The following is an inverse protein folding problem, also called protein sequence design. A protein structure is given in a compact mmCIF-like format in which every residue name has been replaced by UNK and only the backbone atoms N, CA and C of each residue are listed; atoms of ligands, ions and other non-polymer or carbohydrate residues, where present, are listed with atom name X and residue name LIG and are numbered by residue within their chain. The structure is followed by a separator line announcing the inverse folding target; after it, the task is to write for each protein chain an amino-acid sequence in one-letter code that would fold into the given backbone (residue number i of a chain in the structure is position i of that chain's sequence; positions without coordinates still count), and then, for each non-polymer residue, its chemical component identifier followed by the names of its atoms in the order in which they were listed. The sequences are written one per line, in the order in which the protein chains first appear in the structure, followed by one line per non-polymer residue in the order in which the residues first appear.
data_IF_842762117013
#
_entry.id   IF_842762117013
#
_cell.length_a   1.000
_cell.length_b   1.000
_cell.length_c   1.000
_cell.angle_alpha   90.00
_cell.angle_beta   90.00
_cell.angle_gamma   90.00
#
_symmetry.space_group_name_H-M   'P 1'
#
loop_
_entity.id
_entity.type
_entity.pdbx_description
1 polymer ?
#
# COMPACT_ATOMS: atom_id res chain seq x y z
N UNK A 1 -49.57 -36.92 10.54
CA UNK A 1 -49.62 -35.74 11.69
C UNK A 1 -48.78 -35.17 12.03
N UNK A 2 -48.27 -33.74 11.28
CA UNK A 2 -47.29 -33.20 11.23
C UNK A 2 -47.54 -32.22 12.52
N UNK A 3 -46.68 -32.39 13.71
CA UNK A 3 -46.84 -31.32 14.73
C UNK A 3 -45.83 -30.22 14.57
N UNK A 4 -46.49 -29.19 14.35
CA UNK A 4 -45.63 -27.85 14.30
C UNK A 4 -45.24 -27.54 15.53
N UNK A 5 -43.98 -27.65 16.01
CA UNK A 5 -43.37 -27.09 17.34
C UNK A 5 -43.25 -25.81 17.04
N UNK A 6 -44.10 -24.79 18.04
CA UNK A 6 -44.15 -23.68 18.32
C UNK A 6 -43.00 -23.39 19.03
N UNK A 7 -41.46 -22.65 18.74
CA UNK A 7 -40.91 -22.42 19.33
C UNK A 7 -40.86 -21.40 20.27
N UNK A 8 -40.46 -20.92 21.73
CA UNK A 8 -41.21 -19.73 22.54
C UNK A 8 -40.73 -18.22 22.08
N UNK A 9 -41.37 -17.49 22.23
CA UNK A 9 -40.59 -16.21 21.47
C UNK A 9 -39.87 -15.48 22.22
N UNK A 10 -39.23 -15.74 23.41
CA UNK A 10 -38.36 -15.59 24.04
C UNK A 10 -36.66 -15.94 23.33
N UNK A 11 -36.72 -17.00 22.58
CA UNK A 11 -35.51 -17.95 21.91
C UNK A 11 -35.62 -17.24 20.30
N UNK A 12 -36.64 -16.45 20.09
CA UNK A 12 -36.98 -15.36 18.33
C UNK A 12 -36.24 -14.54 18.99
N UNK A 13 -36.51 -13.59 20.05
CA UNK A 13 -35.73 -12.10 20.44
C UNK A 13 -34.53 -12.16 20.74
N UNK A 14 -33.89 -13.24 21.16
CA UNK A 14 -32.38 -13.71 21.49
C UNK A 14 -31.52 -14.10 20.26
N UNK A 15 -32.05 -14.51 19.31
CA UNK A 15 -31.94 -14.87 18.02
C UNK A 15 -31.62 -13.40 17.36
N UNK A 16 -32.08 -12.43 17.29
CA UNK A 16 -32.53 -11.52 16.08
C UNK A 16 -31.55 -10.30 17.15
N UNK A 17 -31.65 -10.49 19.11
CA UNK A 17 -30.46 -9.39 19.00
C UNK A 17 -29.18 -10.36 18.72
N UNK A 18 -28.64 -11.36 18.91
CA UNK A 18 -27.96 -12.06 18.60
C UNK A 18 -27.43 -11.76 17.01
N UNK A 19 -28.00 -11.84 16.29
CA UNK A 19 -28.09 -11.47 14.57
C UNK A 19 -27.53 -9.91 14.33
N UNK A 20 -28.26 -9.12 15.34
CA UNK A 20 -28.03 -7.77 15.08
C UNK A 20 -26.70 -7.52 15.80
N UNK A 21 -25.94 -8.45 16.80
CA UNK A 21 -24.79 -8.44 17.14
C UNK A 21 -23.69 -9.19 16.66
N UNK A 22 -24.40 -9.25 15.41
CA UNK A 22 -23.16 -10.14 13.92
C UNK A 22 -22.26 -8.32 13.71
N UNK A 23 -21.19 -8.00 14.20
CA UNK A 23 -20.98 -6.97 14.15
C UNK A 23 -20.71 -7.00 12.69
N UNK A 24 -21.03 -5.80 12.41
CA UNK A 24 -20.67 -5.84 10.43
C UNK A 24 -19.24 -5.50 10.06
N UNK A 25 -18.56 -7.32 9.86
CA UNK A 25 -17.35 -6.96 9.35
C UNK A 25 -17.61 -6.11 8.04
N UNK A 26 -17.24 -4.49 8.09
CA UNK A 26 -17.19 -3.86 6.85
C UNK A 26 -16.10 -3.54 6.34
N UNK A 27 -15.68 -4.85 5.41
CA UNK A 27 -15.51 -4.95 4.14
C UNK A 27 -15.91 -3.53 3.20
N UNK A 28 -15.31 -2.68 2.65
CA UNK A 28 -16.14 -1.59 1.91
C UNK A 28 -14.77 -1.65 0.22
N UNK A 29 -15.52 -0.82 -0.69
CA UNK A 29 -14.27 -0.71 -2.08
C UNK A 29 -15.12 0.78 -2.28
N UNK A 30 -14.38 1.73 -2.59
CA UNK A 30 -14.63 2.88 -3.41
C UNK A 30 -14.16 3.64 -4.17
N UNK A 31 -14.32 3.03 -5.89
CA UNK A 31 -13.57 3.82 -7.00
C UNK A 31 -13.80 5.08 -7.03
N UNK A 32 -12.66 5.44 -6.87
CA UNK A 32 -12.39 7.59 -7.44
C UNK A 32 -12.06 7.66 -8.70
N UNK A 33 -12.40 8.53 -9.61
CA UNK A 33 -11.89 9.02 -10.74
C UNK A 33 -10.47 10.07 -10.11
N UNK A 34 -9.05 10.01 -10.37
CA UNK A 34 -8.21 10.50 -10.28
C UNK A 34 -7.57 11.45 -10.95
N UNK A 35 -7.30 12.70 -10.62
CA UNK A 35 -6.50 13.17 -11.91
C UNK A 35 -5.05 13.27 -11.48
N UNK A 36 -4.11 12.78 -12.46
CA UNK A 36 -2.87 12.50 -12.25
C UNK A 36 -1.88 13.47 -12.17
N UNK A 37 -0.38 13.51 -11.96
CA UNK A 37 0.65 14.39 -12.25
C UNK A 37 0.39 15.21 -13.34
N UNK A 38 -0.24 14.36 -14.32
CA UNK A 38 0.40 14.40 -16.20
C UNK A 38 -0.92 15.37 -16.43
N UNK A 39 -2.00 15.33 -15.49
CA UNK A 39 -3.41 15.88 -16.07
C UNK A 39 -4.49 14.83 -16.68
N UNK A 40 -4.26 13.72 -17.13
CA UNK A 40 -4.44 12.46 -17.12
C UNK A 40 -5.54 11.80 -15.70
N UNK A 41 -6.46 11.38 -16.35
CA UNK A 41 -7.69 10.85 -15.22
C UNK A 41 -7.52 9.22 -14.86
N UNK A 42 -7.10 8.83 -13.87
CA UNK A 42 -7.27 7.51 -13.63
C UNK A 42 -8.49 6.90 -13.13
N UNK A 43 -8.68 5.93 -12.74
CA UNK A 43 -9.95 5.22 -11.86
C UNK A 43 -8.44 4.24 -10.60
N UNK A 44 -9.30 5.02 -9.68
CA UNK A 44 -8.05 4.63 -8.41
C UNK A 44 -9.26 3.91 -7.13
N UNK A 45 -8.79 2.53 -6.93
CA UNK A 45 -9.98 1.51 -5.90
C UNK A 45 -9.49 1.69 -4.59
N UNK A 46 -9.80 2.17 -3.86
CA UNK A 46 -9.17 2.21 -2.30
C UNK A 46 -10.71 1.34 -1.58
N UNK A 47 -9.94 -0.21 -1.15
CA UNK A 47 -10.54 -1.17 -0.25
C UNK A 47 -10.25 -0.84 1.09
N UNK A 48 -10.85 -0.95 2.31
CA UNK A 48 -10.96 -0.98 3.69
C UNK A 48 -11.66 -1.94 3.93
N UNK A 49 -10.91 -3.18 4.83
CA UNK A 49 -10.99 -4.16 5.47
C UNK A 49 -11.06 -3.82 7.27
N UNK A 50 -12.06 -3.10 7.75
CA UNK A 50 -12.01 -2.75 9.23
C UNK A 50 -11.98 -3.76 10.33
N UNK A 51 -12.02 -5.30 10.01
CA UNK A 51 -11.63 -6.21 10.79
C UNK A 51 -10.53 -6.85 10.82
N UNK A 52 -9.57 -6.41 10.27
CA UNK A 52 -7.85 -7.03 9.70
C UNK A 52 -7.39 -5.81 9.82
N UNK A 53 -7.78 -4.57 9.88
CA UNK A 53 -7.81 -2.97 9.98
C UNK A 53 -6.35 -2.94 9.10
N UNK A 54 -6.66 -3.29 7.86
CA UNK A 54 -6.32 -2.80 6.47
C UNK A 54 -6.88 -1.94 5.59
N UNK A 55 -6.22 -1.29 4.96
CA UNK A 55 -6.53 -0.42 3.40
C UNK A 55 -5.25 -0.82 2.59
N UNK A 56 -5.98 -0.69 1.05
CA UNK A 56 -5.79 -1.28 0.09
C UNK A 56 -5.73 0.06 -1.02
N UNK A 57 -5.27 0.55 -2.20
CA UNK A 57 -5.24 1.84 -2.61
C UNK A 57 -4.69 1.08 -3.99
N UNK A 58 -4.95 0.97 -5.21
CA UNK A 58 -4.39 0.48 -6.47
C UNK A 58 -5.17 1.24 -7.84
N UNK A 59 -3.87 1.53 -8.63
CA UNK A 59 -4.73 2.21 -9.30
C UNK A 59 -3.36 2.12 -10.92
N UNK A 60 -3.80 2.97 -11.72
CA UNK A 60 -2.64 2.18 -12.97
C UNK A 60 -2.08 3.46 -13.40
N UNK A 61 -0.67 3.99 -13.63
CA UNK A 61 -0.39 4.72 -14.29
C UNK A 61 -0.12 5.37 -15.45
N UNK A 62 0.33 6.10 -16.17
CA UNK A 62 -0.29 6.43 -17.74
C UNK A 62 0.23 5.43 -18.52
N UNK A 63 2.13 5.26 -17.86
CA UNK A 63 2.64 4.06 -18.84
C UNK A 63 2.41 2.61 -18.63
N UNK A 64 0.56 2.68 -18.05
CA UNK A 64 0.25 1.09 -17.77
C UNK A 64 0.59 0.27 -16.67
N UNK A 65 1.78 1.16 -15.51
CA UNK A 65 2.12 0.10 -14.57
C UNK A 65 1.19 0.31 -13.63
N UNK A 66 0.97 -0.60 -12.74
CA UNK A 66 -0.29 -1.08 -12.28
C UNK A 66 0.60 -1.24 -10.39
N UNK A 67 -0.20 -0.09 -9.84
CA UNK A 67 0.38 -0.13 -8.21
C UNK A 67 -0.52 -0.24 -7.58
N UNK A 68 0.05 -0.92 -6.53
CA UNK A 68 -0.81 -1.36 -5.34
C UNK A 68 -0.07 -0.81 -3.94
N UNK A 69 -1.16 -0.19 -3.30
CA UNK A 69 -0.30 -0.03 -1.69
C UNK A 69 -1.18 -0.39 -0.89
N UNK A 70 -0.29 -1.31 -0.14
CA UNK A 70 -1.17 -2.01 1.17
C UNK A 70 -0.62 -1.09 2.35
N UNK A 71 -1.74 -0.85 3.40
CA UNK A 71 -1.59 0.11 4.58
C UNK A 71 -1.98 -1.06 5.47
N UNK A 72 -0.90 -2.15 6.12
CA UNK A 72 -1.29 -3.25 7.48
C UNK A 72 -1.49 -2.03 8.54
N UNK A 73 -2.53 -1.72 9.64
CA UNK A 73 -2.29 -0.93 10.74
C UNK A 73 -2.06 -1.95 11.90
N UNK A 74 -2.70 -2.94 11.88
CA UNK A 74 -2.55 -3.81 12.90
C UNK A 74 -0.91 -4.11 13.24
N UNK A 75 0.01 -4.19 12.10
CA UNK A 75 1.43 -4.47 11.85
C UNK A 75 2.51 -3.49 12.04
N UNK A 76 1.53 -2.21 11.91
CA UNK A 76 2.18 -1.20 11.43
C UNK A 76 3.50 -1.05 9.83
N UNK A 77 2.88 -1.71 9.01
CA UNK A 77 3.74 -2.24 7.90
C UNK A 77 2.88 -1.44 6.53
N UNK A 78 3.58 -0.57 5.77
CA UNK A 78 3.25 -0.24 4.22
C UNK A 78 4.02 -1.39 3.13
N UNK A 79 2.98 -1.77 2.38
CA UNK A 79 3.54 -2.52 1.29
C UNK A 79 3.21 -1.89 -0.18
N UNK A 80 4.58 -1.25 -1.09
CA UNK A 80 4.23 -1.05 -1.92
C UNK A 80 4.89 -1.83 -3.39
N UNK A 81 3.96 -2.16 -3.90
CA UNK A 81 3.99 -2.84 -5.25
C UNK A 81 4.15 -1.66 -6.57
N UNK A 82 4.63 -2.09 -7.67
CA UNK A 82 4.71 -1.53 -8.77
C UNK A 82 4.94 -3.00 -10.37
N UNK A 83 3.50 -2.73 -10.79
CA UNK A 83 3.96 -4.13 -11.78
C UNK A 83 4.25 -2.99 -13.05
N UNK A 84 5.48 -3.03 -13.52
CA UNK A 84 5.87 -2.48 -14.44
C UNK A 84 5.85 -3.16 -15.88
N UNK A 85 5.00 -2.68 -16.43
CA UNK A 85 4.99 -3.45 -18.12
C UNK A 85 6.29 -3.27 -18.90
N UNK A 86 6.59 -4.36 -19.33
CA UNK A 86 7.69 -4.64 -20.49
C UNK A 86 7.60 -3.56 -21.58
N UNK A 87 8.49 -2.88 -21.99
CA UNK A 87 8.54 -2.47 -23.44
C UNK A 87 9.14 -3.26 -24.72
N UNK A 88 8.30 -3.61 -25.06
CA UNK A 88 8.20 -4.29 -26.61
C UNK A 88 9.51 -3.55 -27.41
N UNK A 89 9.65 -2.60 -27.53
CA UNK A 89 10.27 -2.00 -28.34
C UNK A 89 11.84 -1.79 -27.57
N UNK A 90 11.79 -1.73 -26.60
CA UNK A 90 13.15 -2.62 -25.84
C UNK A 90 13.80 -3.87 -25.54
N UNK A 91 12.75 -4.85 -26.74
CA UNK A 91 12.87 -6.25 -26.45
C UNK A 91 12.05 -6.68 -25.35
N UNK A 92 11.82 -6.37 -24.71
CA UNK A 92 10.99 -6.85 -23.41
C UNK A 92 9.69 -7.24 -23.81
N UNK A 93 9.37 -8.33 -23.39
CA UNK A 93 7.92 -9.24 -23.23
C UNK A 93 7.40 -9.71 -22.09
N UNK A 94 7.87 -9.41 -21.11
CA UNK A 94 7.61 -9.43 -19.42
C UNK A 94 7.34 -8.12 -18.41
N UNK A 95 6.19 -8.32 -18.10
CA UNK A 95 6.37 -7.50 -16.54
C UNK A 95 7.37 -7.50 -15.92
N UNK A 96 7.89 -6.41 -15.31
CA UNK A 96 8.32 -6.47 -13.75
C UNK A 96 8.06 -6.58 -12.45
N UNK A 97 8.17 -6.71 -11.34
CA UNK A 97 7.57 -6.31 -10.23
C UNK A 97 8.49 -6.04 -9.29
N UNK A 98 8.05 -4.59 -8.84
CA UNK A 98 8.58 -4.31 -7.67
C UNK A 98 8.53 -4.25 -6.58
N UNK A 99 8.87 -4.88 -5.24
CA UNK A 99 8.06 -4.58 -4.25
C UNK A 99 8.87 -4.03 -3.27
N UNK A 100 8.43 -3.08 -2.16
CA UNK A 100 8.72 -2.33 -1.21
C UNK A 100 7.91 -2.39 0.05
N UNK A 101 9.10 -2.37 1.20
CA UNK A 101 8.55 -2.56 2.38
C UNK A 101 8.87 -1.43 3.45
N UNK A 102 8.15 -1.20 4.27
CA UNK A 102 8.58 0.30 5.16
C UNK A 102 7.59 0.11 6.57
N UNK A 103 7.80 0.43 7.33
CA UNK A 103 6.92 1.19 8.56
C UNK A 103 5.79 1.96 7.98
N UNK A 104 4.75 1.49 8.74
CA UNK A 104 3.60 2.71 9.03
C UNK A 104 3.21 3.57 9.33
N UNK A 105 3.65 4.74 9.53
CA UNK A 105 3.60 5.64 10.35
C UNK A 105 1.99 6.38 11.11
N UNK A 106 1.90 6.86 12.41
CA UNK A 106 0.58 7.07 13.14
C UNK A 106 0.30 8.24 11.89
N UNK A 107 -1.01 7.92 11.56
CA UNK A 107 -1.58 9.65 11.22
C UNK A 107 -1.26 9.77 9.41
N UNK A 108 -0.59 8.56 8.77
CA UNK A 108 -0.27 8.84 7.17
C UNK A 108 -1.62 8.80 6.76
N UNK A 109 -2.40 7.89 7.21
CA UNK A 109 -3.80 7.53 6.28
C UNK A 109 -4.97 7.74 7.58
N UNK A 110 -6.25 8.33 7.00
CA UNK A 110 -7.53 7.90 8.04
C UNK A 110 -7.63 6.53 8.62
N UNK A 111 -7.91 5.55 9.71
CA UNK A 111 -8.22 4.76 10.63
C UNK A 111 -9.25 3.69 9.44
N UNK A 112 -9.15 2.42 9.35
CA UNK A 112 -9.50 1.48 8.12
C UNK A 112 -11.42 1.56 8.35
N UNK A 113 -11.71 1.63 10.16
CA UNK A 113 -12.93 1.79 10.01
C UNK A 113 -13.49 3.05 9.78
N UNK A 114 -12.84 4.38 9.30
CA UNK A 114 -13.11 5.48 8.61
C UNK A 114 -13.24 5.78 7.74
N UNK A 115 -12.29 5.27 6.74
CA UNK A 115 -12.15 4.71 4.93
C UNK A 115 -13.54 3.99 4.77
N UNK A 116 -13.66 2.65 5.83
CA UNK A 116 -14.55 1.56 5.19
C UNK A 116 -16.05 2.00 4.80
N UNK A 117 -16.38 3.77 6.06
CA UNK A 117 -17.72 3.98 5.93
C UNK A 117 -17.39 5.16 5.08
N UNK A 118 -16.92 5.72 4.03
CA UNK A 118 -16.37 6.78 3.02
C UNK A 118 -17.53 5.94 1.67
N UNK A 119 -18.33 7.19 1.10
CA UNK A 119 -19.39 7.09 0.06
C UNK A 119 -19.31 8.37 -0.82
N UNK A 120 -19.05 7.83 -1.90
CA UNK A 120 -19.17 9.30 -2.75
C UNK A 120 -20.63 9.60 -3.03
N UNK A 121 -21.28 10.71 -3.05
CA UNK A 121 -22.73 11.23 -3.15
C UNK A 121 -22.34 11.18 -5.21
N UNK A 122 -21.37 11.63 -5.76
CA UNK A 122 -21.25 11.84 -6.86
C UNK A 122 -19.70 11.09 -7.45
N UNK A 123 -20.27 9.55 -8.55
CA UNK A 123 -19.22 8.62 -8.81
C UNK A 123 -18.02 9.45 -9.54
N UNK A 124 -18.75 10.09 -10.48
CA UNK A 124 -18.19 10.62 -11.81
C UNK A 124 -17.12 12.06 -11.20
N UNK A 125 -16.69 12.22 -10.46
CA UNK A 125 -16.76 13.74 -9.64
C UNK A 125 -14.86 13.53 -9.75
N UNK A 126 -13.81 13.79 -10.60
CA UNK A 126 -12.54 13.87 -11.05
C UNK A 126 -12.07 14.55 -9.74
N UNK A 127 -11.25 13.33 -8.45
CA UNK A 127 -10.80 14.11 -7.03
C UNK A 127 -9.06 14.71 -7.90
N UNK A 128 -8.47 15.42 -6.75
CA UNK A 128 -7.52 15.82 -6.56
C UNK A 128 -6.89 15.91 -5.04
N UNK A 129 -6.25 15.70 -5.03
CA UNK A 129 -5.82 15.95 -3.53
C UNK A 129 -5.77 17.57 -3.12
N UNK A 130 -6.46 17.59 -1.63
CA UNK A 130 -6.44 19.15 -1.38
C UNK A 130 -5.03 19.67 -1.05
N UNK A 131 -4.09 18.49 -0.09
CA UNK A 131 -2.74 18.74 0.17
C UNK A 131 -2.02 18.30 -0.50
N UNK A 132 -1.02 18.70 -1.23
CA UNK A 132 0.06 18.17 -1.42
C UNK A 132 1.49 17.96 -0.47
N UNK A 133 1.65 16.68 -0.06
CA UNK A 133 2.84 15.93 1.01
C UNK A 133 4.21 16.04 0.38
N UNK A 134 5.14 15.93 1.33
CA UNK A 134 6.48 16.37 0.08
C UNK A 134 7.05 15.08 -0.44
N UNK A 135 8.10 14.84 -0.93
CA UNK A 135 8.73 13.53 -1.13
C UNK A 135 9.33 12.56 -0.26
N UNK A 136 9.03 11.58 -0.04
CA UNK A 136 9.90 10.68 1.50
C UNK A 136 10.57 9.48 0.53
N UNK A 137 11.73 9.74 0.68
CA UNK A 137 12.96 9.12 0.09
C UNK A 137 13.58 8.31 1.59
N UNK A 138 13.59 6.64 0.24
CA UNK A 138 14.50 5.60 1.22
C UNK A 138 15.35 4.78 0.52
N UNK A 139 16.18 4.52 1.25
CA UNK A 139 17.42 3.81 0.65
C UNK A 139 17.50 2.63 1.29
N UNK A 140 16.86 1.86 0.26
CA UNK A 140 16.42 0.33 0.38
C UNK A 140 17.82 -0.36 0.40
N UNK A 141 18.37 -1.14 1.79
CA UNK A 141 19.70 -1.53 2.28
C UNK A 141 19.27 -3.30 2.62
N UNK A 142 18.25 -3.83 2.49
CA UNK A 142 17.84 -4.87 3.24
C UNK A 142 17.11 -5.52 1.72
N UNK A 143 16.31 -7.15 1.87
CA UNK A 143 15.54 -7.80 1.39
C UNK A 143 15.05 -8.54 2.22
N UNK A 144 13.49 -8.99 2.42
CA UNK A 144 13.01 -9.94 2.74
C UNK A 144 12.87 -11.08 2.85
N UNK A 145 13.36 -11.93 3.79
CA UNK A 145 12.92 -13.81 2.99
C UNK A 145 11.88 -14.29 2.79
N UNK A 146 11.34 -14.28 1.71
CA UNK A 146 9.38 -14.71 1.56
C UNK A 146 9.18 -15.48 2.24
N UNK A 147 9.45 -16.40 2.52
CA UNK A 147 9.52 -17.76 2.97
C UNK A 147 8.72 -17.13 4.97
N UNK A 148 9.71 -16.70 5.14
CA UNK A 148 9.24 -15.94 6.94
C UNK A 148 8.37 -14.44 6.95
N UNK A 149 8.09 -14.15 5.45
CA UNK A 149 7.26 -12.87 5.68
C UNK A 149 6.49 -12.51 6.23
N UNK A 150 5.29 -13.55 6.67
CA UNK A 150 4.12 -13.72 7.14
C UNK A 150 4.21 -13.16 8.58
N UNK A 151 5.47 -13.77 9.21
CA UNK A 151 5.55 -12.90 10.52
C UNK A 151 5.62 -11.56 10.66
N UNK A 152 6.13 -10.61 9.69
CA UNK A 152 5.81 -9.38 9.84
C UNK A 152 4.66 -9.19 9.16
N UNK A 153 3.87 -9.08 7.97
CA UNK A 153 2.46 -9.21 7.70
C UNK A 153 2.29 -10.09 6.69
N UNK A 154 0.61 -11.21 7.17
CA UNK A 154 0.41 -11.96 6.08
C UNK A 154 0.17 -11.77 4.82
N UNK A 155 -0.07 -10.51 4.56
CA UNK A 155 -0.26 -9.55 3.44
C UNK A 155 0.56 -10.02 2.02
N UNK A 156 1.96 -9.76 2.62
CA UNK A 156 3.30 -9.74 1.68
C UNK A 156 3.28 -10.81 0.94
N UNK A 157 3.19 -11.81 1.40
CA UNK A 157 3.26 -13.06 0.40
C UNK A 157 2.52 -12.76 -0.99
N UNK A 158 0.86 -12.22 -0.68
CA UNK A 158 0.71 -12.18 -1.87
C UNK A 158 0.79 -10.94 -2.11
N UNK A 159 0.61 -9.99 -2.05
CA UNK A 159 0.76 -8.46 -2.56
C UNK A 159 2.29 -8.79 -3.59
N UNK A 160 3.73 -9.27 -2.94
CA UNK A 160 4.60 -9.33 -3.41
C UNK A 160 4.81 -10.50 -4.33
N UNK A 161 4.41 -11.75 -4.44
CA UNK A 161 4.49 -12.61 -4.91
C UNK A 161 5.53 -12.42 -6.47
N UNK A 162 5.26 -11.44 -7.20
CA UNK A 162 5.54 -11.26 -8.66
C UNK A 162 6.66 -10.88 -8.16
N UNK A 163 7.28 -10.07 -7.63
CA UNK A 163 9.00 -9.05 -7.21
C UNK A 163 9.87 -10.58 -6.98
N UNK A 164 9.66 -11.96 -7.08
CA UNK A 164 10.26 -13.06 -6.94
C UNK A 164 11.09 -12.60 -5.29
N UNK A 165 12.61 -12.78 -5.31
CA UNK A 165 13.75 -12.64 -4.78
C UNK A 165 13.85 -11.55 -3.81
N UNK A 166 13.45 -10.30 -4.80
CA UNK A 166 13.82 -8.80 -4.60
C UNK A 166 12.62 -8.25 -3.86
N UNK A 167 12.20 -8.35 -2.44
CA UNK A 167 11.51 -7.75 -1.74
C UNK A 167 11.76 -6.68 -0.81
N UNK A 168 12.13 -5.61 -0.78
CA UNK A 168 12.97 -4.55 -0.30
C UNK A 168 12.51 -3.77 0.65
N UNK A 169 13.37 -3.32 2.02
CA UNK A 169 13.40 -2.72 3.30
C UNK A 169 14.09 -2.36 3.26
N UNK A 170 13.93 -1.19 4.10
CA UNK A 170 15.23 -0.10 5.26
C UNK A 170 15.73 -0.97 6.32
N UNK A 171 17.05 -1.10 6.53
CA UNK A 171 18.10 -1.51 8.01
C UNK A 171 17.10 -1.04 9.10
N UNK A 172 16.62 0.64 8.89
CA UNK A 172 15.91 1.47 10.04
C UNK A 172 14.38 0.76 10.56
N UNK A 173 13.60 0.23 10.05
CA UNK A 173 12.79 -0.56 9.82
C UNK A 173 13.05 -1.74 10.12
N UNK A 174 13.92 -2.35 9.89
CA UNK A 174 14.28 -4.01 10.17
C UNK A 174 15.02 -4.04 11.99
N UNK A 175 15.68 -2.63 11.73
CA UNK A 175 15.65 -2.24 13.62
C UNK A 175 14.45 -2.55 14.20
N UNK A 176 13.56 -1.39 13.92
CA UNK A 176 12.48 -1.14 14.58
C UNK A 176 11.49 -2.34 14.58
N UNK A 177 11.51 -3.48 14.11
CA UNK A 177 10.56 -4.39 13.89
C UNK A 177 11.58 -5.72 15.10
N UNK A 178 12.61 -5.58 14.87
CA UNK A 178 13.36 -6.14 15.51
C UNK A 178 13.19 -6.01 17.21
N UNK A 179 12.98 -4.34 17.43
CA UNK A 179 13.09 -3.99 18.75
C UNK A 179 11.61 -4.54 19.20
N UNK A 180 10.30 -5.00 18.44
CA UNK A 180 9.60 -5.40 18.46
C UNK A 180 9.00 -7.01 18.62
N UNK A 181 10.35 -7.59 18.52
CA UNK A 181 10.20 -9.27 18.79
C UNK A 181 10.14 -9.73 17.22
N UNK A 182 10.17 -9.36 16.21
CA UNK A 182 10.51 -9.75 15.02
C UNK A 182 11.42 -10.33 14.63
N UNK A 183 11.02 -12.04 14.31
CA UNK A 183 11.96 -12.86 13.94
C UNK A 183 13.22 -11.95 13.16
N UNK A 184 14.90 -12.29 13.10
CA UNK A 184 15.77 -11.94 12.20
C UNK A 184 16.22 -12.51 10.95
N UNK A 185 15.53 -13.91 11.12
CA UNK A 185 15.67 -14.65 9.67
C UNK A 185 14.82 -14.04 8.83
N UNK A 186 13.83 -13.24 8.82
CA UNK A 186 13.08 -12.42 7.86
C UNK A 186 13.74 -11.63 6.83
N UNK A 187 14.63 -11.37 7.54
CA UNK A 187 15.84 -9.91 7.13
C UNK A 187 17.41 -10.54 6.10
N UNK A 188 17.43 -9.97 5.11
CA UNK A 188 18.79 -10.31 4.65
C UNK A 188 19.65 -8.71 4.36
N UNK A 189 20.21 -8.06 5.55
CA UNK A 189 20.72 -6.71 5.42
C UNK A 189 22.36 -7.09 4.51
N UNK A 190 21.98 -6.12 3.63
CA UNK A 190 23.11 -6.12 2.08
C UNK A 190 24.35 -5.61 2.96
N UNK A 191 25.19 -6.02 2.64
CA UNK A 191 26.50 -5.49 2.74
C UNK A 191 26.64 -3.98 2.56
N UNK A 192 28.18 -3.63 2.73
CA UNK A 192 28.03 -2.17 2.70
C UNK A 192 29.06 -2.27 1.32
N UNK A 193 29.36 -2.89 0.87
CA UNK A 193 30.00 -3.26 -0.48
C UNK A 193 28.58 -3.02 -1.47
N UNK A 194 27.31 -3.57 -0.96
CA UNK A 194 25.92 -3.16 -2.07
C UNK A 194 25.41 -2.38 -1.28
N UNK A 195 25.82 -1.09 -0.79
CA UNK A 195 25.16 -0.02 0.01
C UNK A 195 25.07 0.79 -1.43
N UNK A 196 23.78 1.26 -1.79
CA UNK A 196 23.39 1.88 -2.95
C UNK A 196 24.13 3.36 -3.06
N UNK A 197 24.70 4.38 -1.81
CA UNK A 197 25.01 5.38 -2.02
C UNK A 197 26.82 4.96 -2.48
N UNK A 198 27.17 3.68 -2.33
CA UNK A 198 28.22 3.67 -2.67
C UNK A 198 28.44 2.99 -4.27
N UNK A 199 27.08 2.16 -4.73
CA UNK A 199 27.40 2.25 -6.24
C UNK A 199 26.81 2.94 -7.56
N UNK A 200 27.73 2.78 -8.45
CA UNK A 200 27.01 3.33 -9.47
C UNK A 200 25.73 3.51 -9.67
N UNK A 201 25.09 4.69 -10.70
CA UNK A 201 23.88 4.98 -10.34
C UNK A 201 23.57 3.89 -12.28
N UNK A 202 22.24 3.00 -12.37
CA UNK A 202 21.88 2.59 -13.49
C UNK A 202 21.78 2.96 -14.48
N UNK A 203 21.72 4.12 -14.56
CA UNK A 203 21.12 5.07 -15.67
C UNK A 203 22.46 5.49 -16.51
N UNK A 204 24.09 5.30 -15.39
CA UNK A 204 25.08 5.74 -15.99
C UNK A 204 26.17 4.56 -16.38
N UNK A 205 25.11 3.18 -16.43
CA UNK A 205 25.85 1.71 -16.74
C UNK A 205 25.18 1.77 -18.72
N UNK A 206 26.19 1.16 -19.11
CA UNK A 206 25.98 0.55 -20.34
C UNK A 206 26.14 -0.94 -20.67
N UNK A 207 26.59 -1.73 -19.53
CA UNK A 207 26.41 -2.79 -19.77
C UNK A 207 24.87 -3.54 -18.53
N UNK A 208 24.19 -4.38 -19.39
CA UNK A 208 22.76 -4.63 -19.12
C UNK A 208 23.09 -5.53 -17.88
N UNK A 209 24.13 -6.33 -17.55
CA UNK A 209 24.48 -7.19 -16.54
C UNK A 209 25.17 -6.30 -15.32
N UNK A 210 25.79 -5.42 -15.50
CA UNK A 210 26.62 -4.93 -14.76
C UNK A 210 25.40 -5.08 -12.93
N UNK A 211 25.74 -4.72 -11.65
CA UNK A 211 25.18 -4.25 -10.64
C UNK A 211 25.24 -2.73 -10.65
N UNK A 212 23.99 -2.25 -10.19
CA UNK A 212 24.21 -0.79 -10.10
C UNK A 212 22.81 -0.44 -9.12
N UNK A 213 23.49 1.16 -8.61
CA UNK A 213 21.55 1.79 -7.87
C UNK A 213 20.63 1.98 -8.57
N UNK A 214 19.52 1.58 -8.58
CA UNK A 214 18.53 1.63 -8.92
C UNK A 214 17.56 2.47 -8.25
N UNK A 215 17.26 4.02 -8.79
CA UNK A 215 15.91 4.73 -8.25
C UNK A 215 14.74 4.75 -9.30
N UNK A 216 13.02 4.27 -8.12
CA UNK A 216 11.72 4.19 -8.52
C UNK A 216 11.52 5.30 -7.72
N UNK A 217 10.16 6.13 -8.47
CA UNK A 217 9.37 7.32 -7.79
C UNK A 217 7.63 6.51 -7.87
N UNK A 218 7.39 6.50 -6.94
CA UNK A 218 6.01 6.02 -6.87
C UNK A 218 5.03 7.46 -6.15
N UNK A 219 3.92 7.79 -7.04
CA UNK A 219 2.69 8.83 -6.54
C UNK A 219 1.36 8.51 -6.57
N UNK A 220 0.98 8.32 -4.76
CA UNK A 220 -0.25 8.38 -4.56
C UNK A 220 -0.94 10.00 -4.79
N UNK A 221 -0.87 10.05 -5.74
CA UNK A 221 -2.32 11.22 -5.97
C UNK A 221 -3.35 11.63 -5.43
N UNK A 222 -4.14 10.90 -4.82
CA UNK A 222 -5.05 11.33 -4.18
C UNK A 222 -5.22 9.47 -3.32
N UNK A 223 -5.72 10.06 -1.52
CA UNK A 223 -6.10 9.49 -0.71
C UNK A 223 -6.56 10.41 0.75
N UNK A 224 -7.33 9.42 1.36
CA UNK A 224 -7.72 10.09 2.85
C UNK A 224 -6.76 10.17 3.95
N UNK A 225 -6.05 11.06 4.02
CA UNK A 225 -5.13 11.70 5.33
C UNK A 225 -5.55 12.09 6.46
N UNK A 226 -6.89 12.76 6.42
CA UNK A 226 -7.06 13.16 7.76
C UNK A 226 -8.76 13.34 7.69
N UNK A 227 -9.51 13.25 9.19
CA UNK A 227 -11.09 13.55 9.02
C UNK A 227 -11.04 14.45 9.62
N UNK A 228 -12.00 15.14 8.82
CA UNK A 228 -12.25 16.27 9.28
C UNK A 228 -13.84 16.62 10.20
N UNK A 229 -13.73 17.39 11.36
CA UNK A 229 -14.91 17.79 12.35
C UNK A 229 -15.71 18.78 12.07
N UNK A 230 -16.82 18.85 12.28
CA UNK A 230 -17.86 19.73 12.18
C UNK A 230 -18.46 20.52 13.30
N UNK A 231 -18.75 21.70 13.79
CA UNK A 231 -19.55 21.77 14.78
C UNK A 231 -21.39 21.76 15.00
N UNK A 232 -21.99 21.06 15.57
CA UNK A 232 -23.30 20.80 15.14
C UNK A 232 -23.80 21.75 16.66
N UNK A 233 -25.13 21.33 16.88
CA UNK A 233 -26.31 21.75 18.02
C UNK A 233 -25.58 21.18 19.44
N UNK A 234 -24.80 20.03 19.27
CA UNK A 234 -24.67 18.72 20.63
C UNK A 234 -23.08 19.69 20.95
N UNK A 235 -22.48 19.46 22.00
CA UNK A 235 -21.88 19.25 22.43
C UNK A 235 -20.36 19.05 22.05
N UNK A 236 -20.20 18.36 21.43
CA UNK A 236 -18.94 17.27 20.38
C UNK A 236 -19.40 17.65 19.28
N UNK A 237 -17.94 17.96 18.25
CA UNK A 237 -17.97 17.92 17.42
C UNK A 237 -18.42 16.68 16.37
N UNK A 238 -19.13 16.46 15.36
CA UNK A 238 -18.83 15.58 14.72
C UNK A 238 -18.17 15.09 13.46
N UNK A 239 -18.17 14.19 12.41
CA UNK A 239 -17.61 13.56 11.90
C UNK A 239 -18.04 14.13 10.70
N UNK A 240 -17.66 14.81 9.44
CA UNK A 240 -18.16 15.59 8.41
C UNK A 240 -17.45 15.26 7.23
N UNK A 241 -16.40 14.94 7.09
CA UNK A 241 -15.74 14.62 6.01
C UNK A 241 -13.97 14.17 5.90
N UNK A 242 -13.26 14.56 4.91
CA UNK A 242 -12.31 13.92 4.93
C UNK A 242 -11.03 15.56 4.38
N UNK A 243 -9.81 15.29 4.62
CA UNK A 243 -9.13 16.00 3.63
C UNK A 243 -8.02 14.98 3.04
N UNK A 244 -7.96 14.67 1.57
CA UNK A 244 -7.50 13.84 0.57
C UNK A 244 -5.92 14.82 0.54
N UNK A 245 -5.19 13.99 0.71
CA UNK A 245 -3.42 13.78 0.40
C UNK A 245 -3.12 13.39 -0.85
N UNK A 246 -1.94 13.62 -1.34
CA UNK A 246 -1.07 13.34 -2.35
C UNK A 246 0.31 13.05 -1.88
N UNK A 247 1.21 12.11 -2.37
CA UNK A 247 2.88 12.11 -0.90
C UNK A 247 3.66 10.96 -2.42
N UNK A 248 4.39 11.83 -2.83
CA UNK A 248 5.47 10.94 -3.56
C UNK A 248 6.11 10.50 -3.08
N UNK A 249 6.88 9.26 -2.98
CA UNK A 249 7.69 7.97 -2.52
C UNK A 249 9.17 8.14 -3.54
N UNK A 250 10.28 8.01 -3.31
CA UNK A 250 11.44 7.75 -3.76
C UNK A 250 12.14 6.57 -3.30
N UNK A 251 12.55 5.73 -3.83
CA UNK A 251 12.86 4.36 -3.86
C UNK A 251 14.25 4.13 -4.57
N UNK A 252 15.52 3.91 -3.56
CA UNK A 252 16.89 4.22 -3.99
C UNK A 252 16.94 2.83 -3.55
N UNK A 253 17.65 1.56 -4.74
CA UNK A 253 17.68 0.23 -3.98
C UNK A 253 18.66 -0.80 -5.27
N UNK A 254 19.50 -1.38 -4.14
CA UNK A 254 20.72 -2.68 -5.02
C UNK A 254 20.09 -3.00 -6.52
N UNK A 255 20.32 -3.23 -7.69
CA UNK A 255 19.66 -4.09 -8.55
C UNK A 255 20.84 -5.08 -9.01
N UNK A 256 21.07 -6.60 -8.82
CA UNK A 256 21.93 -7.28 -9.73
C UNK A 256 22.43 -6.88 -10.95
N UNK A 257 21.65 -6.38 -11.78
CA UNK A 257 21.14 -6.39 -13.10
C UNK A 257 20.64 -4.84 -13.94
N UNK A 258 21.62 -4.42 -14.07
CA UNK A 258 20.69 -2.94 -14.89
C UNK A 258 19.82 -3.15 -15.69
N UNK A 259 19.43 -4.52 -16.26
CA UNK A 259 18.34 -4.71 -17.03
C UNK A 259 16.82 -4.63 -15.96
N UNK A 260 16.96 -4.75 -14.92
CA UNK A 260 15.72 -5.03 -13.87
C UNK A 260 15.90 -3.39 -13.54
N UNK A 261 16.30 -2.69 -13.73
CA UNK A 261 16.16 -1.12 -13.75
C UNK A 261 16.20 -0.31 -15.14
N UNK A 262 15.15 -0.21 -16.10
CA UNK A 262 14.75 0.23 -17.07
C UNK A 262 14.23 1.36 -16.93
N UNK A 263 13.40 1.53 -15.74
CA UNK A 263 12.55 2.86 -15.35
C UNK A 263 14.01 3.85 -15.18
N UNK A 264 15.00 3.70 -14.50
CA UNK A 264 15.98 4.95 -13.67
C UNK A 264 16.12 6.14 -15.05
N UNK A 265 15.91 5.48 -16.15
CA UNK A 265 16.66 6.69 -17.57
C UNK A 265 16.76 8.28 -17.63
N UNK A 266 15.09 7.99 -17.28
CA UNK A 266 15.01 9.92 -16.96
C UNK A 266 14.52 10.48 -15.70
N UNK A 267 15.64 10.24 -14.81
CA UNK A 267 16.23 11.55 -13.38
C UNK A 267 16.99 12.31 -13.78
#
# INVERSE_FOLDING_TARGET
MNARATLPASVQTAFVAFALLLSVSVCSRLTVLVRLNDGQITEELLEADSEKDIITVEFRQTDGTLVTFLSDFKRHVKIFRALVLGEPEKGQSQYQALCFISHLDHGELIPSEAMARLRQKNPHVVRSAEERRGVEEFTMNAVLNMSHSWHLSTHIHNVCRDARELVYTRQQDVKYWLDKGVEGSIFEVFPQSLNVTGLQSCSSSTDPWQPCACSYRLNLEWFPCQLKYCRGQGPNPYKCGIKSCSKSYRFDFYTPHKQLCLWDEDT
#
